data_IF_691211711441
#
_entry.id   IF_691211711441
#
_cell.length_a   1.000
_cell.length_b   1.000
_cell.length_c   1.000
_cell.angle_alpha   90.00
_cell.angle_beta   90.00
_cell.angle_gamma   90.00
#
_symmetry.space_group_name_H-M   'P 1'
#
loop_
_entity.id
_entity.type
_entity.pdbx_description
1 polymer ?
#
# COMPACT_ATOMS: atom_id res chain seq x y z
N UNK A 1 5.37 -13.68 5.80
CA UNK A 1 4.25 -12.68 5.74
C UNK A 1 3.95 -12.25 4.56
N UNK A 2 3.42 -13.35 3.45
CA UNK A 2 2.79 -12.72 2.12
C UNK A 2 0.94 -13.95 2.40
N UNK A 3 0.66 -14.36 3.36
CA UNK A 3 -0.14 -15.62 3.11
C UNK A 3 -1.52 -14.97 3.58
N UNK A 4 -1.80 -13.89 3.63
CA UNK A 4 -3.44 -12.99 3.29
C UNK A 4 -4.20 -13.40 2.45
N UNK A 5 -3.33 -12.82 1.21
CA UNK A 5 -4.65 -13.92 -0.07
C UNK A 5 -4.89 -15.03 -0.50
N UNK A 6 -3.91 -15.85 -0.45
CA UNK A 6 -3.81 -17.37 -0.12
C UNK A 6 -4.93 -17.66 0.76
N UNK A 7 -4.93 -17.04 1.84
CA UNK A 7 -5.72 -17.69 2.98
C UNK A 7 -7.23 -16.80 2.74
N UNK A 8 -7.28 -16.01 1.89
CA UNK A 8 -8.67 -15.13 1.64
C UNK A 8 -9.04 -16.00 0.57
N UNK A 9 -8.38 -17.01 -0.19
CA UNK A 9 -8.75 -17.48 -1.58
C UNK A 9 -8.60 -16.74 -2.84
N UNK A 10 -7.87 -15.85 -2.21
CA UNK A 10 -7.77 -14.52 -3.23
C UNK A 10 -8.72 -13.20 -3.41
N UNK A 11 -9.66 -13.40 -2.20
CA UNK A 11 -10.71 -12.78 -2.74
C UNK A 11 -10.28 -11.22 -1.80
N UNK A 12 -9.20 -10.99 -0.96
CA UNK A 12 -8.18 -9.99 -0.49
C UNK A 12 -7.93 -9.01 -1.89
N UNK A 13 -7.77 -8.13 -2.62
CA UNK A 13 -6.85 -7.46 -3.87
C UNK A 13 -6.21 -6.15 -2.94
N UNK A 14 -6.39 -5.69 -1.98
CA UNK A 14 -5.06 -4.72 -1.29
C UNK A 14 -5.14 -5.30 -0.01
N UNK A 15 -3.52 -5.30 0.82
CA UNK A 15 -3.22 -5.07 1.81
C UNK A 15 -2.63 -3.62 2.13
N UNK A 16 -3.40 -3.10 3.24
CA UNK A 16 -2.45 -2.33 3.66
C UNK A 16 -1.79 -2.62 4.87
N UNK A 17 -0.40 -2.50 5.08
CA UNK A 17 0.50 -2.76 6.34
C UNK A 17 1.03 -1.15 6.68
N UNK A 18 0.56 -0.83 7.83
CA UNK A 18 1.39 0.57 8.36
C UNK A 18 1.94 0.12 9.94
N UNK A 19 3.20 0.55 9.72
CA UNK A 19 3.74 0.37 11.31
C UNK A 19 4.51 1.11 11.50
N UNK A 20 4.56 1.43 12.82
CA UNK A 20 4.79 2.59 13.61
C UNK A 20 6.25 2.36 14.21
N UNK A 21 7.39 3.04 14.03
CA UNK A 21 8.55 2.64 14.79
C UNK A 21 8.81 4.43 15.22
N UNK A 22 8.67 3.78 16.77
CA UNK A 22 9.17 5.15 17.73
C UNK A 22 10.70 5.48 17.92
N UNK A 23 11.18 4.28 17.72
CA UNK A 23 12.77 4.96 17.64
C UNK A 23 13.28 5.44 16.53
N UNK A 24 12.82 5.23 15.74
CA UNK A 24 13.51 5.72 14.60
C UNK A 24 12.50 7.09 14.12
N UNK A 25 11.44 7.04 15.25
CA UNK A 25 10.54 8.09 14.71
C UNK A 25 9.87 8.41 13.35
N UNK A 26 9.39 7.00 12.67
CA UNK A 26 9.12 6.98 11.87
C UNK A 26 7.54 5.99 11.70
N UNK A 27 7.08 6.46 10.10
CA UNK A 27 5.93 5.34 9.48
C UNK A 27 5.65 4.91 8.50
N UNK A 28 6.04 3.41 8.44
CA UNK A 28 6.15 2.95 7.11
C UNK A 28 4.55 2.49 6.31
N UNK A 29 4.20 2.96 5.41
CA UNK A 29 2.93 2.30 4.77
C UNK A 29 3.25 1.12 3.83
N UNK A 30 3.28 0.14 3.81
CA UNK A 30 3.04 -0.43 2.36
C UNK A 30 1.71 -1.52 2.09
N UNK A 31 1.64 -0.94 0.84
CA UNK A 31 0.50 -1.39 -0.22
C UNK A 31 1.22 -2.52 -0.99
N UNK A 32 0.24 -3.64 -0.34
CA UNK A 32 0.12 -5.41 -1.30
C UNK A 32 -1.03 -5.35 -2.37
N UNK A 33 -0.74 -5.96 -3.16
CA UNK A 33 -1.56 -6.51 -4.22
C UNK A 33 -1.24 -7.92 -4.79
N UNK A 34 -2.45 -8.55 -5.63
CA UNK A 34 -1.74 -9.60 -6.45
C UNK A 34 -1.62 -9.28 -8.01
N UNK A 35 -0.94 -10.13 -8.09
CA UNK A 35 -0.31 -10.27 -10.03
C UNK A 35 -0.29 -11.49 -10.47
N UNK A 36 -0.72 -11.54 -11.81
CA UNK A 36 -0.37 -12.86 -12.12
C UNK A 36 1.24 -12.82 -12.45
N UNK A 37 1.75 -14.64 -12.09
CA UNK A 37 3.03 -14.70 -12.49
C UNK A 37 3.17 -14.44 -13.90
N UNK A 38 4.63 -13.48 -14.25
CA UNK A 38 4.71 -14.17 -15.83
C UNK A 38 4.64 -15.48 -16.11
N UNK A 39 3.94 -16.28 -16.85
CA UNK A 39 4.37 -17.20 -17.07
C UNK A 39 5.60 -17.67 -18.24
N UNK A 40 6.82 -18.28 -18.42
CA UNK A 40 7.65 -17.93 -19.58
C UNK A 40 6.77 -18.87 -20.68
N UNK A 41 6.90 -17.81 -21.85
CA UNK A 41 6.14 -18.67 -22.87
C UNK A 41 7.29 -19.56 -23.51
N UNK A 42 7.08 -20.93 -23.26
CA UNK A 42 7.57 -21.40 -24.26
C UNK A 42 7.69 -23.27 -23.33
N UNK A 43 6.53 -23.19 -22.32
CA UNK A 43 6.54 -24.23 -21.32
C UNK A 43 4.84 -24.77 -21.54
N UNK A 44 4.44 -26.18 -22.74
CA UNK A 44 3.56 -26.35 -22.64
C UNK A 44 3.04 -27.36 -20.84
N UNK A 45 2.37 -26.86 -20.02
CA UNK A 45 2.29 -27.43 -19.05
C UNK A 45 0.48 -27.04 -18.90
N UNK A 46 -0.08 -28.85 -19.41
CA UNK A 46 -1.10 -28.51 -19.35
C UNK A 46 -1.73 -28.70 -17.54
N UNK A 47 -2.63 -27.60 -17.59
CA UNK A 47 -3.08 -27.34 -16.11
C UNK A 47 -2.13 -26.34 -15.37
N UNK A 48 -2.15 -24.88 -15.54
CA UNK A 48 -1.82 -23.91 -14.90
C UNK A 48 -2.34 -22.89 -14.57
N UNK A 49 -3.53 -22.83 -13.83
CA UNK A 49 -3.77 -21.27 -13.43
C UNK A 49 -3.04 -20.23 -13.06
N UNK A 50 -2.71 -19.46 -13.56
CA UNK A 50 -1.50 -18.54 -13.78
C UNK A 50 -1.40 -18.15 -12.09
N UNK A 51 -0.50 -18.91 -11.54
CA UNK A 51 0.00 -18.32 -10.22
C UNK A 51 -0.38 -16.40 -9.80
N UNK A 52 -1.09 -16.78 -9.03
CA UNK A 52 -1.03 -15.42 -8.41
C UNK A 52 -0.37 -14.73 -7.47
N UNK A 53 0.42 -13.93 -7.40
CA UNK A 53 1.18 -14.03 -6.37
C UNK A 53 1.63 -12.62 -5.70
N UNK A 54 1.69 -12.38 -4.35
CA UNK A 54 1.24 -11.23 -3.63
C UNK A 54 3.02 -10.08 -4.12
N UNK A 55 2.73 -8.79 -4.38
CA UNK A 55 3.53 -7.72 -4.84
C UNK A 55 3.26 -6.81 -4.07
N UNK A 56 4.41 -6.26 -3.78
CA UNK A 56 4.18 -4.75 -2.58
C UNK A 56 4.64 -3.32 -3.74
N UNK A 57 3.65 -2.99 -4.09
CA UNK A 57 3.58 -2.38 -5.18
C UNK A 57 3.63 -0.94 -4.63
N UNK A 58 3.45 -0.47 -3.28
CA UNK A 58 3.78 1.18 -2.47
C UNK A 58 4.54 0.64 -0.95
N UNK A 59 5.84 1.17 -0.86
CA UNK A 59 6.50 1.35 0.14
C UNK A 59 6.77 3.21 0.33
N UNK A 60 5.93 3.91 1.70
CA UNK A 60 6.16 5.29 1.75
C UNK A 60 6.56 5.02 3.29
N UNK A 61 7.67 5.76 3.26
CA UNK A 61 8.36 6.64 4.56
C UNK A 61 7.51 7.34 4.80
N UNK A 62 7.40 7.73 6.02
CA UNK A 62 6.95 8.67 7.00
C UNK A 62 7.64 9.52 7.96
N UNK A 63 8.75 10.10 7.48
CA UNK A 63 9.62 10.28 9.12
C UNK A 63 9.56 11.91 9.74
N UNK A 64 9.63 11.93 10.87
CA UNK A 64 9.03 12.90 11.79
C UNK A 64 10.70 13.66 11.96
N UNK A 65 10.94 15.00 10.89
CA UNK A 65 11.80 15.80 11.85
C UNK A 65 11.47 17.16 12.54
N UNK A 66 12.28 17.17 13.87
CA UNK A 66 12.04 17.42 14.85
C UNK A 66 13.13 18.85 14.42
N UNK A 67 13.57 19.13 13.76
CA UNK A 67 14.53 20.32 13.70
C UNK A 67 14.10 21.73 13.21
N UNK A 68 12.51 21.23 12.55
CA UNK A 68 11.89 22.39 12.23
C UNK A 68 10.97 22.90 13.42
N UNK A 69 10.44 23.99 13.39
CA UNK A 69 9.31 24.55 14.29
C UNK A 69 8.12 25.28 13.36
N UNK A 70 7.25 24.92 12.69
CA UNK A 70 6.92 23.49 13.56
C UNK A 70 7.35 22.01 12.96
N UNK A 71 7.40 20.91 14.04
CA UNK A 71 8.05 19.92 13.47
C UNK A 71 7.33 19.23 12.27
N UNK A 72 8.24 18.65 11.30
CA UNK A 72 7.43 18.80 9.99
C UNK A 72 7.55 16.98 9.97
N UNK A 73 6.69 16.75 8.44
CA UNK A 73 7.04 15.17 8.08
C UNK A 73 7.31 14.88 6.90
N UNK A 74 8.44 14.07 6.65
CA UNK A 74 9.26 14.14 5.24
C UNK A 74 8.50 13.08 4.69
N UNK A 75 7.98 12.76 3.67
CA UNK A 75 6.92 11.84 2.79
C UNK A 75 7.81 11.05 1.66
N UNK A 76 8.19 9.86 2.09
CA UNK A 76 8.77 9.39 0.42
C UNK A 76 7.91 8.51 -0.24
N UNK A 77 8.26 8.80 -1.46
CA UNK A 77 7.54 7.34 -2.46
C UNK A 77 6.59 8.03 -2.98
N UNK A 78 5.73 8.99 -2.41
CA UNK A 78 4.59 10.35 -2.79
C UNK A 78 3.34 9.40 -1.80
N UNK A 79 2.34 10.44 -2.83
CA UNK A 79 1.24 9.39 -2.48
C UNK A 79 0.72 8.42 -2.44
N UNK A 80 0.04 7.71 -1.04
CA UNK A 80 -1.26 6.43 -1.53
C UNK A 80 -2.04 6.29 -2.55
N UNK A 81 -2.05 5.28 -3.40
CA UNK A 81 -3.28 5.26 -4.02
C UNK A 81 -3.72 4.12 -4.02
N UNK A 82 -5.05 4.16 -4.14
CA UNK A 82 -5.96 2.42 -3.37
C UNK A 82 -6.41 2.38 -5.31
N UNK A 83 -6.49 1.75 -6.23
CA UNK A 83 -6.83 1.42 -7.47
C UNK A 83 -8.96 1.05 -7.40
N UNK A 84 -9.29 1.72 -7.60
CA UNK A 84 -10.74 1.35 -7.45
C UNK A 84 -11.17 0.34 -7.89
N UNK A 85 -10.93 -0.26 -8.99
CA UNK A 85 -11.27 -1.29 -9.62
C UNK A 85 -10.50 -2.44 -8.41
N UNK A 86 -9.55 -2.70 -7.83
CA UNK A 86 -9.06 -3.26 -6.44
C UNK A 86 -10.18 -3.25 -5.36
N UNK A 87 -10.59 -1.54 -4.76
CA UNK A 87 -11.54 -1.39 -3.92
C UNK A 87 -13.01 -1.93 -3.91
N UNK A 88 -13.39 -2.11 -5.42
CA UNK A 88 -14.89 -1.94 -5.63
C UNK A 88 -15.74 -3.11 -6.24
N UNK A 89 -14.04 -3.72 -6.81
CA UNK A 89 -14.59 -5.15 -8.17
C UNK A 89 -14.81 -4.85 -8.79
N UNK A 90 -15.40 -4.10 -9.75
CA UNK A 90 -15.68 -3.52 -10.98
C UNK A 90 -14.76 -2.62 -11.69
N UNK A 91 -15.51 -2.21 -12.80
CA UNK A 91 -15.22 -1.02 -13.71
C UNK A 91 -15.46 0.30 -12.91
N UNK A 92 -14.53 0.96 -13.16
CA UNK A 92 -14.83 2.68 -12.62
C UNK A 92 -15.98 3.41 -13.91
N UNK A 93 -17.09 3.85 -13.48
CA UNK A 93 -17.69 5.11 -14.11
C UNK A 93 -17.24 5.75 -14.74
N UNK A 94 -17.32 7.06 -15.64
CA UNK A 94 -16.36 8.16 -15.91
C UNK A 94 -16.00 9.18 -14.90
N UNK A 95 -17.17 8.94 -13.50
CA UNK A 95 -16.24 10.39 -12.48
C UNK A 95 -16.12 9.32 -11.43
N UNK A 96 -15.84 8.20 -11.35
CA UNK A 96 -15.31 7.30 -10.67
C UNK A 96 -13.76 7.14 -10.56
N UNK A 97 -12.92 7.44 -9.73
CA UNK A 97 -11.32 7.26 -9.95
C UNK A 97 -10.90 6.64 -8.52
N UNK A 98 -9.53 6.16 -8.79
CA UNK A 98 -8.74 5.79 -7.74
C UNK A 98 -8.76 6.88 -6.33
N UNK A 99 -8.69 6.52 -5.35
CA UNK A 99 -8.88 6.90 -4.60
C UNK A 99 -7.58 7.41 -3.75
N UNK A 100 -6.87 8.38 -3.71
CA UNK A 100 -5.89 9.22 -4.26
C UNK A 100 -5.11 9.62 -2.50
N UNK A 101 -4.32 9.28 -0.99
CA UNK A 101 -3.98 10.05 -0.27
C UNK A 101 -2.89 10.61 -0.26
N UNK A 102 -2.87 11.84 -0.21
CA UNK A 102 -2.18 13.00 -0.60
C UNK A 102 -1.08 12.81 0.20
N UNK A 103 -0.01 13.19 -0.54
CA UNK A 103 1.31 13.87 0.60
C UNK A 103 1.08 14.49 2.02
N UNK A 104 -0.12 15.65 1.39
CA UNK A 104 -0.35 16.37 2.75
C UNK A 104 -1.65 15.43 3.59
N UNK A 105 -2.10 15.02 3.22
CA UNK A 105 -2.72 13.62 4.09
C UNK A 105 -1.93 13.00 5.12
N UNK A 106 -1.05 12.15 4.23
CA UNK A 106 -0.17 11.76 5.02
C UNK A 106 1.20 12.04 6.35
N UNK A 107 1.18 13.64 5.77
CA UNK A 107 1.45 14.28 6.78
C UNK A 107 0.64 14.55 8.07
N UNK A 108 -0.77 15.20 7.36
CA UNK A 108 -1.95 15.31 8.97
C UNK A 108 -2.01 13.96 9.29
N UNK A 109 -1.80 13.01 8.73
CA UNK A 109 -2.40 11.37 9.27
C UNK A 109 -0.94 11.43 10.30
N UNK A 110 0.24 11.58 9.85
CA UNK A 110 1.68 11.27 10.72
C UNK A 110 1.41 12.14 12.59
N UNK A 111 1.02 13.39 11.86
CA UNK A 111 0.89 14.77 13.02
C UNK A 111 -0.27 13.77 14.31
N UNK A 112 -0.96 13.25 13.59
CA UNK A 112 -2.11 13.11 14.45
C UNK A 112 -1.48 11.63 15.24
N UNK A 113 -1.18 11.18 14.36
CA UNK A 113 -0.34 9.52 14.99
C UNK A 113 0.57 10.07 16.27
N UNK A 114 1.41 10.55 15.92
CA UNK A 114 2.63 11.11 16.94
C UNK A 114 1.94 12.15 18.02
N UNK A 115 1.01 12.77 18.27
CA UNK A 115 -0.19 13.47 18.92
C UNK A 115 -0.24 12.35 20.13
N UNK A 116 -0.91 11.00 19.29
CA UNK A 116 -1.36 10.46 20.60
C UNK A 116 -0.91 9.22 21.09
N UNK A 117 1.20 9.18 20.75
CA UNK A 117 1.73 8.54 21.15
C UNK A 117 3.02 9.40 21.94
N UNK A 118 3.18 10.85 21.96
CA UNK A 118 3.90 11.60 22.75
C UNK A 118 2.69 12.64 23.31
#
# INVERSE_FOLDING_TARGET
MQWWFQASNHQIKIVLLVKFDSTHRAIVLEKWEEEPRDTCPGVTTTRYTAALQPVRRQHISITRDSSTNPVSYNVTSGALVLGFRLLLLRDPSPTERDIVISVQDLQTYAEKVWRRVV
#
